data_IF_642989372962
#
_entry.id   IF_642989372962
#
_cell.length_a   1.000
_cell.length_b   1.000
_cell.length_c   1.000
_cell.angle_alpha   90.00
_cell.angle_beta   90.00
_cell.angle_gamma   90.00
#
_symmetry.space_group_name_H-M   'P 1'
#
loop_
_entity.id
_entity.type
_entity.pdbx_description
1 polymer ?
#
# COMPACT_ATOMS: atom_id res chain seq x y z
N UNK A 1 23.13 -0.05 -11.67
CA UNK A 1 23.16 0.47 -10.43
C UNK A 1 23.45 -1.29 -9.58
N UNK A 2 24.09 -0.95 -8.53
CA UNK A 2 24.75 -2.10 -7.81
C UNK A 2 23.97 -1.78 -6.98
N UNK A 3 22.86 -2.98 -6.60
CA UNK A 3 21.95 -3.76 -5.75
C UNK A 3 22.49 -3.47 -4.38
N UNK A 4 22.46 -2.88 -3.41
CA UNK A 4 22.94 -2.80 -2.37
C UNK A 4 21.95 -4.10 -1.28
N UNK A 5 22.71 -4.96 -1.13
CA UNK A 5 21.84 -6.20 -0.43
C UNK A 5 22.46 -6.09 1.16
N UNK A 6 21.59 -5.95 1.67
CA UNK A 6 21.59 -6.34 3.38
C UNK A 6 21.07 -7.98 4.00
N UNK A 7 21.76 -8.15 4.51
CA UNK A 7 21.74 -9.97 5.30
C UNK A 7 20.81 -9.28 6.23
N UNK A 8 19.24 -10.52 6.35
CA UNK A 8 18.04 -10.58 7.39
C UNK A 8 18.36 -11.91 7.18
N UNK A 9 17.78 -12.21 9.19
CA UNK A 9 18.02 -13.62 9.31
C UNK A 9 16.73 -13.49 9.64
N UNK A 10 15.54 -14.14 9.07
CA UNK A 10 14.35 -14.63 9.40
C UNK A 10 14.50 -16.34 9.58
N UNK A 11 14.01 -16.46 10.20
CA UNK A 11 13.33 -18.22 10.49
C UNK A 11 12.21 -18.30 9.28
N UNK A 12 11.94 -20.14 8.96
CA UNK A 12 11.31 -20.06 7.62
C UNK A 12 10.41 -21.63 8.42
N UNK A 13 9.30 -21.95 8.06
CA UNK A 13 8.92 -23.04 8.56
C UNK A 13 9.38 -24.42 8.29
N UNK A 14 9.67 -25.67 8.41
CA UNK A 14 10.59 -26.08 8.21
C UNK A 14 9.89 -27.01 6.73
N UNK A 15 8.48 -27.36 6.53
CA UNK A 15 7.91 -27.53 5.09
C UNK A 15 8.04 -26.86 4.31
N UNK A 16 8.14 -25.17 4.20
CA UNK A 16 8.23 -24.00 3.51
C UNK A 16 9.92 -24.56 3.09
N UNK A 17 10.75 -24.42 4.19
CA UNK A 17 12.20 -24.56 3.78
C UNK A 17 12.73 -25.73 3.20
N UNK A 18 12.05 -27.02 3.26
CA UNK A 18 12.25 -27.84 2.07
C UNK A 18 11.82 -27.94 0.94
N UNK A 19 10.24 -27.18 0.78
CA UNK A 19 10.01 -27.01 -0.75
C UNK A 19 10.27 -26.02 -1.25
N UNK A 20 11.02 -24.82 -0.55
CA UNK A 20 11.77 -24.42 -1.17
C UNK A 20 13.54 -24.35 -1.91
N UNK A 21 14.06 -25.46 -1.09
CA UNK A 21 15.18 -25.63 -0.81
C UNK A 21 15.11 -26.55 -2.51
N UNK A 22 13.77 -27.53 -2.58
CA UNK A 22 13.69 -28.58 -3.79
C UNK A 22 13.52 -27.98 -4.76
N UNK A 23 12.34 -26.74 -4.97
CA UNK A 23 11.84 -25.97 -5.91
C UNK A 23 13.07 -24.75 -6.74
N UNK A 24 13.86 -24.29 -6.04
CA UNK A 24 14.92 -23.50 -6.02
C UNK A 24 16.11 -23.94 -6.33
N UNK A 25 17.13 -23.21 -7.62
CA UNK A 25 18.33 -23.31 -7.49
C UNK A 25 18.73 -22.80 -6.01
N UNK A 26 20.14 -22.70 -5.64
CA UNK A 26 20.67 -22.19 -5.02
C UNK A 26 21.11 -20.83 -5.11
N UNK A 27 21.27 -20.44 -6.67
CA UNK A 27 21.86 -19.15 -7.25
C UNK A 27 20.55 -18.03 -7.40
N UNK A 28 19.78 -18.71 -7.43
CA UNK A 28 18.33 -18.10 -7.49
C UNK A 28 17.59 -17.45 -6.00
N UNK A 29 17.70 -18.38 -5.18
CA UNK A 29 17.03 -18.20 -4.09
C UNK A 29 16.73 -16.82 -3.41
N UNK A 30 17.27 -16.06 -3.27
CA UNK A 30 17.43 -14.41 -2.83
C UNK A 30 16.90 -13.87 -3.64
N UNK A 31 16.65 -14.29 -5.30
CA UNK A 31 15.57 -13.30 -6.11
C UNK A 31 14.52 -13.57 -5.66
N UNK A 32 14.30 -14.82 -5.53
CA UNK A 32 12.71 -15.32 -5.94
C UNK A 32 12.24 -15.17 -4.50
N UNK A 33 13.21 -15.02 -3.10
CA UNK A 33 12.92 -14.15 -1.45
C UNK A 33 12.55 -12.71 -2.24
N UNK A 34 13.43 -12.19 -2.74
CA UNK A 34 13.12 -10.53 -2.77
C UNK A 34 12.20 -10.60 -3.87
N UNK A 35 11.62 -11.36 -4.86
CA UNK A 35 10.27 -10.95 -5.25
C UNK A 35 9.14 -11.13 -5.19
N UNK A 36 9.38 -12.53 -4.11
CA UNK A 36 7.69 -12.58 -3.00
C UNK A 36 7.36 -11.71 -2.12
N UNK A 37 8.88 -10.96 -1.03
CA UNK A 37 8.69 -10.02 -0.51
C UNK A 37 7.95 -8.78 -0.90
N UNK A 38 8.73 -8.46 -2.38
CA UNK A 38 8.37 -7.17 -2.84
C UNK A 38 6.62 -6.93 -3.02
N UNK A 39 6.33 -8.85 -4.11
CA UNK A 39 4.99 -8.32 -4.06
C UNK A 39 3.82 -8.68 -2.37
N UNK A 40 4.61 -9.05 -2.10
CA UNK A 40 3.43 -8.63 -0.05
C UNK A 40 3.39 -7.26 0.18
N UNK A 41 4.71 -6.91 0.10
CA UNK A 41 4.86 -5.49 0.66
C UNK A 41 4.20 -4.68 -0.12
N UNK A 42 3.84 -4.79 -1.68
CA UNK A 42 3.00 -4.31 -2.63
C UNK A 42 1.41 -4.81 -2.25
N UNK A 43 1.41 -4.99 -1.34
CA UNK A 43 -0.37 -6.14 -0.98
C UNK A 43 -0.31 -5.17 0.59
N UNK A 44 0.45 -5.61 1.21
CA UNK A 44 0.60 -4.57 2.91
C UNK A 44 0.31 -2.89 2.06
N UNK A 45 0.98 -2.49 1.22
CA UNK A 45 0.85 -1.35 1.26
C UNK A 45 -0.86 -0.45 0.98
N UNK A 46 -1.21 -1.45 -0.46
CA UNK A 46 -2.32 -1.43 -0.95
C UNK A 46 -3.52 -1.37 0.08
N UNK A 47 -3.29 -2.55 0.92
CA UNK A 47 -4.28 -2.87 2.23
C UNK A 47 -4.33 -0.90 3.03
N UNK A 48 -2.97 -0.72 3.42
CA UNK A 48 -3.12 0.21 4.37
C UNK A 48 -3.52 1.50 3.59
N UNK A 49 -2.94 1.50 2.54
CA UNK A 49 -3.81 2.83 1.61
C UNK A 49 -5.19 2.42 1.74
N UNK A 50 -6.20 1.34 1.48
CA UNK A 50 -7.50 1.79 1.17
C UNK A 50 -8.16 1.79 2.87
N UNK A 51 -7.29 1.17 3.63
CA UNK A 51 -7.59 1.44 5.47
C UNK A 51 -7.74 3.18 5.62
N UNK A 52 -6.64 3.62 5.29
CA UNK A 52 -6.54 5.03 5.24
C UNK A 52 -7.85 5.68 4.44
N UNK A 53 -8.00 5.38 3.04
CA UNK A 53 -9.01 6.11 2.36
C UNK A 53 -10.43 5.75 3.08
N UNK A 54 -10.52 4.13 3.49
CA UNK A 54 -11.84 4.36 4.09
C UNK A 54 -12.09 5.14 5.43
N UNK A 55 -10.87 5.28 6.08
CA UNK A 55 -10.97 6.12 6.98
C UNK A 55 -11.40 7.26 7.30
N UNK A 56 -10.85 8.20 6.51
CA UNK A 56 -10.55 9.51 6.02
C UNK A 56 -12.18 9.58 5.33
N UNK A 57 -12.86 8.65 4.59
CA UNK A 57 -14.22 8.59 3.92
C UNK A 57 -15.03 8.35 5.56
N UNK A 58 -14.75 7.64 6.28
CA UNK A 58 -15.75 7.67 7.69
C UNK A 58 -15.74 8.90 8.77
N UNK A 59 -14.57 9.39 8.44
CA UNK A 59 -14.01 10.66 9.55
C UNK A 59 -14.83 12.26 8.34
N UNK A 60 -14.90 11.94 7.51
CA UNK A 60 -15.21 13.30 6.79
C UNK A 60 -16.46 13.35 6.12
N UNK A 61 -17.40 14.89 6.49
CA UNK A 61 -18.26 14.79 6.60
C UNK A 61 -19.16 15.36 4.92
N UNK A 62 -20.05 14.37 5.05
CA UNK A 62 -20.43 14.07 3.72
C UNK A 62 -20.83 15.69 2.98
N UNK A 63 -20.47 16.36 2.55
CA UNK A 63 -21.07 17.36 1.97
C UNK A 63 -21.59 17.54 0.88
N UNK A 64 -23.22 17.45 0.72
CA UNK A 64 -23.79 17.16 -0.73
C UNK A 64 -23.27 18.49 -1.71
N UNK A 65 -23.81 17.80 -2.86
CA UNK A 65 -22.71 18.86 -4.32
C UNK A 65 -24.11 20.31 -3.73
N UNK A 66 -24.96 19.83 -3.21
CA UNK A 66 -26.35 21.52 -3.49
C UNK A 66 -25.45 22.22 -1.52
N UNK A 67 -24.84 21.46 -0.74
CA UNK A 67 -24.35 22.44 -0.01
C UNK A 67 -23.37 23.22 -0.24
N UNK A 68 -22.12 22.55 -1.36
CA UNK A 68 -21.05 23.17 -1.74
C UNK A 68 -21.55 24.15 -2.72
N UNK A 69 -22.75 24.01 -3.45
CA UNK A 69 -23.02 24.78 -4.50
C UNK A 69 -23.63 25.70 -3.90
N UNK A 70 -24.60 25.90 -2.66
CA UNK A 70 -24.90 26.83 -1.98
C UNK A 70 -23.86 27.61 -1.35
N UNK A 71 -22.89 27.26 -0.74
CA UNK A 71 -21.64 27.83 -0.11
C UNK A 71 -21.09 28.84 -1.41
N UNK A 72 -20.44 28.43 -2.72
CA UNK A 72 -20.09 29.06 -3.90
C UNK A 72 -21.43 29.92 -3.79
N UNK A 73 -22.15 29.78 -3.90
CA UNK A 73 -23.05 30.85 -4.48
C UNK A 73 -23.33 31.96 -2.95
N UNK A 74 -23.43 32.10 -2.38
CA UNK A 74 -23.15 32.81 -1.04
C UNK A 74 -21.68 33.67 -1.11
N UNK A 75 -20.60 33.35 -1.72
CA UNK A 75 -19.13 33.64 -1.58
C UNK A 75 -19.18 34.70 -2.90
N UNK A 76 -19.57 33.83 -3.93
CA UNK A 76 -19.87 35.04 -5.09
C UNK A 76 -20.92 36.25 -5.41
N UNK A 77 -21.87 36.42 -4.29
CA UNK A 77 -22.18 37.72 -4.08
C UNK A 77 -21.88 38.35 -3.12
N UNK A 78 -21.01 37.78 -2.42
CA UNK A 78 -20.21 38.59 -1.51
C UNK A 78 -18.96 39.46 -2.08
N UNK A 79 -18.16 39.13 -3.29
CA UNK A 79 -17.10 39.83 -3.94
C UNK A 79 -18.06 40.39 -5.05
N UNK A 80 -19.29 40.51 -5.08
CA UNK A 80 -19.91 41.19 -6.26
C UNK A 80 -20.17 42.61 -5.84
N UNK A 81 -20.10 43.15 -4.87
CA UNK A 81 -19.85 44.63 -3.79
C UNK A 81 -18.50 45.13 -3.76
#
# INVERSE_FOLDING_TARGET
MALKAKRIIFLLEEKLSKEFDSLVPRGQRSKIVNEALRKELLKLKREKATEKLIKIRSESHKVSIEEITEVLRKDRHRHQK
#
